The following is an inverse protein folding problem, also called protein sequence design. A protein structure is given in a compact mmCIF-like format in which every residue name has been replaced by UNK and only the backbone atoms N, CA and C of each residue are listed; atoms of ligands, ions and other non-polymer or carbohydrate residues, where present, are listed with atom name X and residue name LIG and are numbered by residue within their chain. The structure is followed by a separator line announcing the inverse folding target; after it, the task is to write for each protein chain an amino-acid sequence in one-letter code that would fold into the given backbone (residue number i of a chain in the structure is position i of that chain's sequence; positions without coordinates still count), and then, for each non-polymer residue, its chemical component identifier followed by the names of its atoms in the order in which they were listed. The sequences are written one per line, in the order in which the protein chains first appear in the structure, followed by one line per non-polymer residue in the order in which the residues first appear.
data_IF_380189804180
#
_entry.id   IF_380189804180
#
_cell.length_a   1.000
_cell.length_b   1.000
_cell.length_c   1.000
_cell.angle_alpha   90.00
_cell.angle_beta   90.00
_cell.angle_gamma   90.00
#
_symmetry.space_group_name_H-M   'P 1'
#
loop_
_entity.id
_entity.type
_entity.pdbx_description
1 polymer ?
#
# COMPACT_ATOMS: atom_id res chain seq x y z
N UNK A 1 15.55 -5.16 2.39
CA UNK A 1 14.60 -5.25 2.43
C UNK A 1 13.16 -5.35 1.91
N UNK A 2 12.28 -5.94 2.05
CA UNK A 2 11.17 -6.42 1.71
C UNK A 2 10.19 -5.04 1.48
N UNK A 3 9.62 -5.11 0.23
CA UNK A 3 8.64 -3.78 0.24
C UNK A 3 7.43 -3.94 -0.01
N UNK A 4 6.37 -3.21 -0.72
CA UNK A 4 5.34 -3.64 -1.12
C UNK A 4 5.03 -2.42 -2.00
N UNK A 5 4.47 -2.54 -2.61
CA UNK A 5 3.85 -1.12 -3.94
C UNK A 5 2.33 -1.62 -4.13
N UNK A 6 1.70 -0.35 -3.88
CA UNK A 6 0.03 -0.24 -4.06
C UNK A 6 -0.12 0.62 -5.13
N UNK A 7 -0.67 0.19 -6.04
CA UNK A 7 -0.81 0.59 -7.47
C UNK A 7 -2.59 1.18 -7.48
N UNK A 8 -3.10 1.98 -7.08
CA UNK A 8 -4.43 1.89 -7.02
C UNK A 8 -5.48 3.19 -7.55
N UNK A 9 -6.56 3.52 -8.40
CA UNK A 9 -7.07 4.73 -7.73
C UNK A 9 -8.25 4.82 -7.14
N UNK A 10 -8.42 5.85 -6.57
CA UNK A 10 -8.75 6.32 -5.71
C UNK A 10 -9.53 7.69 -6.15
N UNK A 11 -11.47 7.60 -5.74
CA UNK A 11 -12.17 8.70 -6.15
C UNK A 11 -11.79 10.17 -4.93
N UNK A 12 -11.70 9.57 -3.83
CA UNK A 12 -11.25 10.85 -3.07
C UNK A 12 -10.16 10.59 -2.41
N UNK A 13 -9.34 11.32 -2.25
CA UNK A 13 -7.84 11.67 -1.53
C UNK A 13 -8.40 11.65 -0.02
N UNK A 14 -9.04 12.55 0.54
CA UNK A 14 -9.31 12.21 2.21
C UNK A 14 -9.77 11.58 2.82
N UNK A 15 -10.87 10.77 1.74
CA UNK A 15 -11.58 9.81 2.09
C UNK A 15 -11.10 8.40 2.65
N UNK A 16 -10.32 8.32 1.12
CA UNK A 16 -9.09 7.21 1.53
C UNK A 16 -8.20 7.31 2.31
N UNK A 17 -7.66 8.16 2.71
CA UNK A 17 -6.34 8.33 3.62
C UNK A 17 -6.74 8.29 4.98
N UNK A 18 -7.96 8.74 5.16
CA UNK A 18 -8.88 8.28 6.48
C UNK A 18 -8.96 6.92 6.89
N UNK A 19 -9.36 6.15 5.75
CA UNK A 19 -9.36 4.52 5.79
C UNK A 19 -7.83 4.44 6.24
N UNK A 20 -6.98 4.27 5.10
CA UNK A 20 -5.50 4.03 5.50
C UNK A 20 -4.90 4.31 6.43
N UNK A 21 -5.47 5.44 6.67
CA UNK A 21 -4.32 5.79 8.62
C UNK A 21 -5.19 4.64 9.34
N UNK A 22 -6.59 4.31 9.46
CA UNK A 22 -7.42 3.59 10.45
C UNK A 22 -6.87 2.47 10.04
N UNK A 23 -5.61 1.70 9.50
CA UNK A 23 -5.08 0.76 9.47
C UNK A 23 -3.75 0.94 10.29
N UNK A 24 -3.23 1.69 10.02
CA UNK A 24 -1.49 2.44 10.26
C UNK A 24 -1.19 1.15 11.70
N UNK A 25 -2.32 0.80 12.91
CA UNK A 25 -1.87 0.61 13.87
C UNK A 25 -1.75 -1.38 13.57
N UNK A 26 -2.73 -1.76 12.89
CA UNK A 26 -2.91 -3.25 11.75
C UNK A 26 -1.27 -3.35 11.23
N UNK A 27 -1.12 -2.35 10.32
CA UNK A 27 0.28 -2.74 9.50
C UNK A 27 1.00 -2.48 10.11
N UNK A 28 1.50 -1.78 11.15
CA UNK A 28 2.58 -1.51 12.16
C UNK A 28 2.51 -3.40 13.02
N UNK A 29 1.44 -3.69 13.73
CA UNK A 29 1.64 -4.83 14.23
C UNK A 29 2.20 -5.91 13.28
N UNK A 30 2.04 -6.18 12.15
CA UNK A 30 2.28 -7.00 11.37
C UNK A 30 3.74 -6.85 10.35
N UNK A 31 3.93 -6.01 10.82
CA UNK A 31 5.44 -5.93 10.54
C UNK A 31 6.00 -4.80 9.47
N UNK A 32 4.99 -3.82 8.95
CA UNK A 32 5.28 -2.71 8.08
C UNK A 32 5.84 -1.41 9.08
N UNK A 33 6.78 -0.93 8.17
CA UNK A 33 7.59 -0.27 9.06
C UNK A 33 7.74 1.56 8.35
N UNK A 34 6.20 1.45 7.62
CA UNK A 34 5.87 2.91 6.84
C UNK A 34 6.82 2.86 5.43
N UNK A 35 6.46 4.03 4.97
CA UNK A 35 7.30 4.52 3.75
C UNK A 35 6.28 5.55 3.14
N UNK A 36 6.36 5.31 1.57
CA UNK A 36 5.64 6.84 1.17
C UNK A 36 4.55 6.40 0.79
N UNK A 37 3.49 8.17 0.20
CA UNK A 37 2.30 7.81 -0.75
C UNK A 37 2.84 8.96 -1.61
N UNK A 38 2.65 8.45 -2.88
CA UNK A 38 2.77 9.11 -3.96
C UNK A 38 1.10 9.11 -5.05
N UNK A 39 1.92 10.08 -5.76
CA UNK A 39 0.62 10.15 -6.69
C UNK A 39 1.00 10.27 -8.17
N UNK A 40 0.80 9.94 -9.39
CA UNK A 40 1.04 10.73 -10.77
C UNK A 40 1.07 12.06 -10.88
N UNK A 41 1.90 12.96 -11.34
CA UNK A 41 2.14 14.08 -11.71
C UNK A 41 0.85 15.17 -12.18
N UNK A 42 0.73 13.92 -13.34
CA UNK A 42 -0.76 14.61 -14.04
C UNK A 42 -2.02 13.81 -13.42
N UNK A 43 -1.86 13.29 -12.57
CA UNK A 43 -3.54 12.03 -12.11
C UNK A 43 -3.44 11.70 -10.68
N UNK A 44 -3.81 13.37 -9.65
CA UNK A 44 -4.16 13.10 -8.39
C UNK A 44 -4.52 11.75 -7.73
N UNK A 45 -5.65 11.42 -8.37
CA UNK A 45 -6.14 10.34 -8.20
C UNK A 45 -5.36 8.85 -8.49
N UNK A 46 -4.83 8.35 -8.94
CA UNK A 46 -3.32 7.16 -9.48
C UNK A 46 -2.61 7.71 -8.38
N UNK A 47 -2.67 7.25 -6.87
CA UNK A 47 -1.70 6.66 -6.05
C UNK A 47 -0.28 5.62 -6.18
N UNK A 48 0.20 5.64 -5.34
CA UNK A 48 1.24 4.71 -5.10
C UNK A 48 1.37 4.63 -3.67
N UNK A 49 1.30 3.52 -3.06
CA UNK A 49 2.00 2.93 -2.00
C UNK A 49 3.13 2.34 -1.55
N UNK A 50 4.11 2.69 -1.46
CA UNK A 50 5.81 2.26 -1.09
C UNK A 50 5.60 2.06 -0.02
N UNK A 51 5.80 0.35 0.70
CA UNK A 51 5.42 0.26 2.21
C UNK A 51 6.73 -0.63 2.11
N UNK A 52 7.88 -0.06 3.42
CA UNK A 52 9.00 -1.24 3.77
C UNK A 52 7.94 -2.05 4.86
N UNK A 53 8.48 -3.61 4.35
CA UNK A 53 7.97 -4.46 5.93
C UNK A 53 9.47 -5.32 6.39
N UNK A 54 9.18 -5.66 7.50
CA UNK A 54 10.38 -6.31 7.86
C UNK A 54 10.46 -7.60 7.13
N UNK A 55 9.40 -8.23 6.69
CA UNK A 55 9.76 -9.74 6.13
C UNK A 55 8.12 -9.45 4.86
N UNK A 56 9.21 -10.56 4.15
CA UNK A 56 8.26 -10.66 2.68
C UNK A 56 7.05 -11.49 3.13
N UNK A 57 7.25 -12.90 3.67
CA UNK A 57 6.04 -13.91 4.20
C UNK A 57 4.73 -13.19 4.98
N UNK A 58 5.48 -12.01 5.96
CA UNK A 58 4.36 -11.18 6.44
C UNK A 58 3.48 -10.43 5.72
N UNK A 59 3.78 -9.86 4.95
CA UNK A 59 3.32 -8.88 4.06
C UNK A 59 2.33 -9.68 2.96
N UNK A 60 3.04 -10.68 2.92
CA UNK A 60 1.85 -11.56 1.99
C UNK A 60 0.77 -11.95 2.35
N UNK A 61 1.00 -12.12 3.52
CA UNK A 61 -0.11 -12.60 4.68
C UNK A 61 -1.15 -11.64 5.08
N UNK A 62 -0.58 -10.50 5.08
CA UNK A 62 -1.22 -9.42 5.19
C UNK A 62 -2.37 -9.04 4.16
N UNK A 63 -1.87 -8.65 3.19
CA UNK A 63 -2.29 -8.77 1.69
C UNK A 63 -2.70 -9.97 1.15
N UNK A 64 -3.42 -10.94 1.74
CA UNK A 64 -4.28 -12.03 1.35
C UNK A 64 -5.07 -11.62 0.91
N UNK A 65 -6.15 -12.56 -0.05
CA UNK A 65 -7.45 -11.74 -0.87
C UNK A 65 -8.65 -11.18 -0.19
N UNK A 66 -8.81 -11.89 1.24
CA UNK A 66 -9.79 -11.51 2.16
C UNK A 66 -9.70 -10.54 2.89
N UNK A 67 -8.64 -10.35 3.56
CA UNK A 67 -8.20 -9.47 4.41
C UNK A 67 -7.95 -7.88 3.52
N UNK A 68 -7.70 -8.42 2.49
CA UNK A 68 -6.94 -7.22 0.92
C UNK A 68 -8.37 -6.60 0.38
N UNK A 69 -9.31 -7.01 0.55
CA UNK A 69 -10.58 -6.57 0.04
C UNK A 69 -11.33 -6.00 1.29
N UNK A 70 -11.64 -6.48 2.92
CA UNK A 70 -11.94 -5.65 3.52
C UNK A 70 -11.81 -4.24 3.92
N UNK A 71 -9.95 -4.01 3.81
CA UNK A 71 -9.35 -3.06 3.41
C UNK A 71 -9.56 -1.69 2.69
N UNK A 72 -9.44 -2.23 1.61
CA UNK A 72 -9.78 -1.32 0.50
C UNK A 72 -11.43 -0.95 -0.10
N UNK A 73 -12.14 -1.61 0.57
CA UNK A 73 -13.58 -1.23 0.84
C UNK A 73 -14.02 -0.32 1.56
N UNK A 74 -13.49 -0.27 2.34
CA UNK A 74 -13.63 1.22 3.28
C UNK A 74 -12.81 2.31 2.89
N UNK A 75 -12.18 2.05 1.77
CA UNK A 75 -11.13 3.14 1.17
C UNK A 75 -11.85 3.71 0.39
N UNK A 76 -13.56 2.97 -0.81
CA UNK A 76 -14.29 3.47 -1.21
C UNK A 76 -13.86 3.38 -2.97
N UNK A 77 -12.57 2.21 -3.04
CA UNK A 77 -12.17 1.92 -4.18
C UNK A 77 -12.83 1.20 -4.71
N UNK A 78 -13.60 1.14 -6.31
CA UNK A 78 -14.16 0.28 -6.73
C UNK A 78 -13.47 -0.62 -7.64
N UNK A 79 -12.01 -0.65 -7.78
CA UNK A 79 -11.54 -1.50 -8.23
C UNK A 79 -10.26 -1.84 -7.59
N UNK A 80 -10.26 -3.10 -7.44
CA UNK A 80 -8.98 -3.66 -6.48
C UNK A 80 -7.73 -3.29 -7.07
N UNK A 81 -6.68 -3.15 -6.34
CA UNK A 81 -5.82 -2.56 -6.32
C UNK A 81 -4.41 -3.27 -6.91
N UNK A 82 -3.28 -2.85 -7.63
CA UNK A 82 -2.23 -3.84 -8.04
C UNK A 82 -1.35 -3.99 -6.69
N UNK A 83 -0.85 -4.89 -6.27
CA UNK A 83 -0.21 -5.29 -5.14
C UNK A 83 1.36 -5.66 -5.84
N UNK A 84 2.43 -5.26 -5.51
CA UNK A 84 3.87 -6.28 -6.13
C UNK A 84 4.64 -6.18 -4.67
N UNK A 85 4.97 -7.70 -4.76
CA UNK A 85 5.56 -7.95 -3.43
C UNK A 85 7.29 -7.68 -4.08
N UNK A 86 7.91 -6.78 -3.41
CA UNK A 86 9.48 -6.74 -4.20
C UNK A 86 10.81 -6.54 -2.98
N UNK A 87 11.68 -6.51 -4.05
CA UNK A 87 13.30 -6.64 -3.18
C UNK A 87 13.74 -5.36 -3.58
N UNK A 88 14.58 -4.28 -3.02
CA UNK A 88 15.69 -3.95 -3.57
C UNK A 88 16.99 -4.99 -3.71
N UNK A 89 17.21 -4.61 -5.37
CA UNK A 89 18.65 -5.33 -5.52
C UNK A 89 19.63 -4.48 -5.86
N UNK A 90 19.72 -3.25 -6.24
CA UNK A 90 20.84 -2.42 -5.77
C UNK A 90 20.18 -0.97 -5.92
N UNK A 91 21.28 -0.12 -5.36
CA UNK A 91 21.03 1.74 -5.52
C UNK A 91 22.04 2.25 -6.56
N UNK A 92 21.80 2.96 -7.18
CA UNK A 92 22.02 3.56 -8.76
C UNK A 92 22.38 5.12 -8.52
N UNK A 93 23.19 5.61 -8.30
CA UNK A 93 23.45 7.21 -8.29
C UNK A 93 22.71 7.82 -9.45
N UNK A 94 22.93 7.20 -10.47
CA UNK A 94 21.85 7.66 -11.49
C UNK A 94 20.35 6.78 -12.36
#
# INVERSE_FOLDING_TARGET
MAKVLIKRRIPDYDKWKSAFDGFSADRKANGSKGGLILHDSGDPRQVFILLEWDDLEKARKFYEPQGRKKRFEKGGAAIEPEIYFIEEVEETSN
#
